data_IF_830385991859
#
_entry.id   IF_830385991859
#
_cell.length_a   1.000
_cell.length_b   1.000
_cell.length_c   1.000
_cell.angle_alpha   90.00
_cell.angle_beta   90.00
_cell.angle_gamma   90.00
#
_symmetry.space_group_name_H-M   'P 1'
#
loop_
_entity.id
_entity.type
_entity.pdbx_description
1 polymer ?
#
# COMPACT_ATOMS: atom_id res chain seq x y z
N UNK A 1 17.22 -5.34 6.53
CA UNK A 1 16.23 -4.29 6.21
C UNK A 1 16.99 -3.93 4.76
N UNK A 2 16.09 -4.37 3.76
CA UNK A 2 17.06 -4.03 2.32
C UNK A 2 16.70 -2.80 1.10
N UNK A 3 16.85 -1.62 2.14
CA UNK A 3 16.36 -0.65 2.05
C UNK A 3 17.78 0.55 2.00
N UNK A 4 18.78 0.77 2.84
CA UNK A 4 19.48 1.05 3.52
C UNK A 4 21.00 0.85 3.72
N UNK A 5 22.13 1.14 3.37
CA UNK A 5 23.41 0.66 3.50
C UNK A 5 23.87 1.34 4.39
N UNK A 6 22.97 2.51 4.51
CA UNK A 6 23.69 3.61 5.54
C UNK A 6 22.28 4.67 5.94
N UNK A 7 22.35 4.57 7.34
CA UNK A 7 21.45 5.30 8.41
C UNK A 7 20.90 6.69 7.84
N UNK A 8 21.96 7.20 7.57
CA UNK A 8 22.75 9.06 7.57
C UNK A 8 21.95 9.17 6.14
N UNK A 9 21.64 9.10 4.93
CA UNK A 9 22.02 9.06 3.84
C UNK A 9 20.23 9.32 3.51
N UNK A 10 19.62 10.78 3.31
CA UNK A 10 18.45 11.01 3.09
C UNK A 10 17.95 10.50 1.64
N UNK A 11 16.63 9.32 1.99
CA UNK A 11 15.98 8.77 0.96
C UNK A 11 16.18 9.80 -0.42
N UNK A 12 16.63 8.61 -1.49
CA UNK A 12 16.24 9.58 -2.64
C UNK A 12 14.96 9.63 -3.18
N UNK A 13 14.45 10.19 -4.29
CA UNK A 13 13.53 10.83 -5.28
C UNK A 13 13.25 9.56 -5.39
N UNK A 14 14.01 8.40 -6.08
CA UNK A 14 13.96 6.93 -6.83
C UNK A 14 13.61 6.16 -5.71
N UNK A 15 13.94 6.02 -4.62
CA UNK A 15 13.74 5.37 -2.97
C UNK A 15 12.40 5.34 -2.52
N UNK A 16 11.91 6.72 -2.58
CA UNK A 16 10.45 7.25 -2.22
C UNK A 16 9.63 6.37 -3.64
N UNK A 17 9.38 6.63 -4.45
CA UNK A 17 8.98 6.04 -5.43
C UNK A 17 8.59 4.67 -5.31
N UNK A 18 10.00 4.29 -5.20
CA UNK A 18 9.55 2.29 -5.08
C UNK A 18 9.16 2.14 -3.79
N UNK A 19 9.07 3.23 -2.37
CA UNK A 19 8.48 2.79 -1.21
C UNK A 19 7.01 2.65 -2.00
N UNK A 20 6.47 4.08 -2.47
CA UNK A 20 5.28 4.27 -2.58
C UNK A 20 4.34 3.20 -3.68
N UNK A 21 5.48 2.34 -4.98
CA UNK A 21 5.05 1.43 -5.64
C UNK A 21 4.98 0.25 -4.72
N UNK A 22 5.87 -0.25 -4.00
CA UNK A 22 5.82 -1.32 -3.12
C UNK A 22 4.76 -1.34 -1.87
N UNK A 23 4.23 -0.43 -1.00
CA UNK A 23 3.27 -0.19 -0.79
C UNK A 23 1.84 0.14 -0.82
N UNK A 24 1.80 0.15 -2.42
CA UNK A 24 0.24 -0.19 -2.85
C UNK A 24 0.21 -1.46 -3.42
N UNK A 25 1.52 -1.97 -3.92
CA UNK A 25 1.47 -3.42 -4.36
C UNK A 25 0.86 -4.61 -3.26
N UNK A 26 1.86 -4.05 -2.26
CA UNK A 26 1.25 -4.94 -0.47
C UNK A 26 -0.09 -4.46 -0.01
N UNK A 27 -0.60 -3.41 -0.14
CA UNK A 27 -2.22 -3.24 -0.04
C UNK A 27 -2.97 -3.71 -0.50
N UNK A 28 -2.97 -3.78 -2.22
CA UNK A 28 -3.40 -4.57 -3.29
C UNK A 28 -3.87 -6.03 -2.93
N UNK A 29 -2.49 -6.41 -2.65
CA UNK A 29 -2.62 -7.94 -2.43
C UNK A 29 -3.16 -8.35 -0.79
N UNK A 30 -3.08 -7.60 -0.49
CA UNK A 30 -3.94 -7.81 1.33
C UNK A 30 -5.70 -7.46 1.07
N UNK A 31 -5.94 -6.34 0.29
CA UNK A 31 -7.43 -6.27 -0.36
C UNK A 31 -8.11 -7.23 -0.41
N UNK A 32 -7.57 -7.69 -1.97
CA UNK A 32 -7.46 -8.92 -2.38
C UNK A 32 -7.76 -10.38 -1.79
N UNK A 33 -6.71 -10.41 -0.93
CA UNK A 33 -7.31 -11.24 0.26
C UNK A 33 -8.45 -11.64 1.48
N UNK A 34 -8.53 -10.09 1.41
CA UNK A 34 -9.91 -9.48 2.39
C UNK A 34 -11.33 -10.38 1.04
N UNK A 35 -11.52 -9.24 0.48
CA UNK A 35 -12.27 -9.79 -0.58
C UNK A 35 -12.64 -11.12 -0.74
N UNK A 36 -11.78 -12.02 -1.04
CA UNK A 36 -11.49 -13.46 -0.86
C UNK A 36 -12.22 -14.28 0.21
N UNK A 37 -11.68 -13.62 1.81
CA UNK A 37 -12.38 -14.02 2.48
C UNK A 37 -14.02 -13.68 2.67
N UNK A 38 -14.29 -12.41 2.41
CA UNK A 38 -15.43 -11.72 2.58
C UNK A 38 -16.59 -12.72 1.55
N UNK A 39 -15.75 -12.93 0.11
CA UNK A 39 -16.45 -13.61 -0.47
C UNK A 39 -16.75 -15.67 -0.53
N UNK A 40 -16.16 -15.94 0.32
CA UNK A 40 -15.95 -17.49 0.79
C UNK A 40 -17.08 -17.40 1.73
N UNK A 41 -17.35 -16.20 2.44
CA UNK A 41 -18.24 -16.43 3.90
C UNK A 41 -16.84 -16.62 5.21
N UNK A 42 -16.15 -16.76 4.64
CA UNK A 42 -14.74 -16.83 6.06
C UNK A 42 -15.11 -16.03 7.25
N UNK A 43 -15.31 -14.79 6.91
CA UNK A 43 -14.96 -13.38 7.69
C UNK A 43 -16.48 -13.62 8.35
N UNK A 44 -17.52 -14.23 8.47
CA UNK A 44 -18.58 -14.45 9.42
C UNK A 44 -19.02 -13.43 9.87
N UNK A 45 -18.73 -13.40 11.49
CA UNK A 45 -18.96 -11.73 11.98
C UNK A 45 -18.16 -10.86 12.04
N UNK A 46 -16.79 -11.28 11.97
CA UNK A 46 -16.68 -9.95 11.26
C UNK A 46 -16.42 -9.25 10.46
N UNK A 47 -17.36 -9.36 9.26
CA UNK A 47 -17.83 -8.87 8.59
C UNK A 47 -17.53 -7.00 8.07
N UNK A 48 -17.87 -6.42 9.28
CA UNK A 48 -17.39 -4.74 9.78
C UNK A 48 -16.19 -4.90 9.73
N UNK A 49 -15.38 -5.45 10.44
CA UNK A 49 -14.14 -5.61 10.48
C UNK A 49 -13.51 -5.26 9.11
N UNK A 50 -13.56 -6.00 7.97
CA UNK A 50 -13.55 -6.62 7.13
C UNK A 50 -13.70 -5.48 5.77
N UNK A 51 -14.68 -4.78 6.27
CA UNK A 51 -15.24 -4.23 5.44
C UNK A 51 -14.42 -2.38 5.41
N UNK A 52 -14.31 -2.42 6.85
CA UNK A 52 -13.18 -1.07 7.61
C UNK A 52 -12.00 -1.08 7.06
N UNK A 53 -11.61 -2.58 6.81
CA UNK A 53 -10.04 -2.76 6.74
C UNK A 53 -10.13 -2.78 5.29
N UNK A 54 -10.78 -2.97 4.07
CA UNK A 54 -11.28 -3.00 2.72
C UNK A 54 -10.79 -1.00 2.34
N UNK A 55 -11.80 -0.76 3.25
CA UNK A 55 -11.75 1.25 3.26
C UNK A 55 -10.50 2.06 3.44
N UNK A 56 -9.90 0.91 4.67
CA UNK A 56 -8.54 1.66 4.30
C UNK A 56 -7.41 1.26 3.05
N UNK A 57 -7.21 -0.05 3.25
CA UNK A 57 -6.24 -0.48 1.67
C UNK A 57 -6.75 0.36 0.67
N UNK A 58 -8.34 1.05 0.28
CA UNK A 58 -8.68 1.83 -0.91
C UNK A 58 -7.74 2.95 -0.38
N UNK A 59 -7.99 4.16 0.66
CA UNK A 59 -7.07 4.92 1.06
C UNK A 59 -5.57 4.60 0.75
N UNK A 60 -5.07 3.62 1.41
CA UNK A 60 -3.51 3.23 1.25
C UNK A 60 -3.40 3.03 -0.33
N UNK A 61 -4.01 3.03 -1.33
CA UNK A 61 -4.25 2.73 -2.92
C UNK A 61 -3.57 3.74 -3.13
N UNK A 62 -4.81 4.94 -2.84
CA UNK A 62 -5.06 6.34 -3.50
C UNK A 62 -3.38 6.67 -2.88
N UNK A 63 -3.31 6.58 -1.68
CA UNK A 63 -2.11 7.48 -1.87
C UNK A 63 -0.62 7.03 -1.89
N UNK A 64 -0.66 5.74 -2.04
CA UNK A 64 0.38 4.88 -3.16
C UNK A 64 0.67 5.75 -4.34
N UNK A 65 -0.01 5.77 -4.88
CA UNK A 65 -0.45 6.20 -6.38
C UNK A 65 -0.24 7.97 -6.52
N UNK A 66 -0.88 8.55 -5.64
CA UNK A 66 -0.73 9.99 -5.37
C UNK A 66 1.12 10.28 -4.65
N UNK A 67 1.48 9.72 -4.17
CA UNK A 67 2.75 9.67 -3.80
C UNK A 67 3.20 9.22 -4.92
N UNK A 68 3.74 8.12 -5.41
CA UNK A 68 4.25 7.67 -6.41
C UNK A 68 4.48 8.64 -7.75
N UNK A 69 3.03 9.11 -8.12
CA UNK A 69 3.17 10.22 -9.28
C UNK A 69 3.24 11.61 -9.24
N UNK A 70 3.56 12.39 -7.71
CA UNK A 70 4.18 12.81 -7.25
C UNK A 70 5.60 13.29 -7.65
N UNK A 71 6.43 12.17 -6.94
CA UNK A 71 7.33 12.13 -6.86
C UNK A 71 8.32 11.68 -8.22
N UNK A 72 6.89 10.94 -9.16
CA UNK A 72 7.98 10.78 -10.18
C UNK A 72 7.53 11.93 -10.72
N UNK A 73 6.98 12.91 -11.15
CA UNK A 73 6.77 14.05 -11.35
C UNK A 73 7.94 15.21 -11.13
N UNK A 74 8.57 15.19 -9.71
CA UNK A 74 9.58 15.63 -9.42
C UNK A 74 10.96 15.48 -9.82
N UNK A 75 11.34 14.29 -10.44
CA UNK A 75 11.78 13.64 -11.16
C UNK A 75 12.61 14.11 -12.44
N UNK A 76 11.55 14.54 -12.87
CA UNK A 76 11.40 15.54 -14.60
C UNK A 76 11.86 17.14 -13.77
#
# INVERSE_FOLDING_TARGET
MPFTNDPKKPFSIEDKIKMFERMGATAAVIALIIIMLIESGHVGEYKNLADMGLTAMIVVLAVSLVGSLFYKTKRK
#
